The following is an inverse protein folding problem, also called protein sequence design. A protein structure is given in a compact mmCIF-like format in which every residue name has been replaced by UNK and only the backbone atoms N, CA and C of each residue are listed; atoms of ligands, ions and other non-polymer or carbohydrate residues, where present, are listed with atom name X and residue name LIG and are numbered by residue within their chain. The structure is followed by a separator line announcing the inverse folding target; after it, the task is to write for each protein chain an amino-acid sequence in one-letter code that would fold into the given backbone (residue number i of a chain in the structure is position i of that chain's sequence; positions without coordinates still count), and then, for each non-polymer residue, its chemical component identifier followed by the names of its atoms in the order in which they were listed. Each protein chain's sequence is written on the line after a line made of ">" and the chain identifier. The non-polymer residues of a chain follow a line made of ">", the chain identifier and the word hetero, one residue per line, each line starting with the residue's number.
data_IF_251877625809
#
_entry.id   IF_251877625809
#
_cell.length_a   1.000
_cell.length_b   1.000
_cell.length_c   1.000
_cell.angle_alpha   90.00
_cell.angle_beta   90.00
_cell.angle_gamma   90.00
#
_symmetry.space_group_name_H-M   'P 1'
#
loop_
_entity.id
_entity.type
_entity.pdbx_description
1 polymer ?
#
# COMPACT_ATOMS: atom_id res chain seq x y z
N UNK A 1 -12.13 7.08 -21.48
CA UNK A 1 -10.51 7.49 -20.30
C UNK A 1 -11.64 7.36 -19.33
N UNK A 2 -10.70 6.76 -18.27
CA UNK A 2 -11.44 6.41 -16.31
C UNK A 2 -11.39 8.03 -15.81
N UNK A 3 -12.63 8.41 -15.69
CA UNK A 3 -12.82 9.91 -14.77
C UNK A 3 -12.80 10.10 -13.29
N UNK A 4 -11.50 10.28 -12.76
CA UNK A 4 -10.98 9.69 -11.36
C UNK A 4 -11.02 11.21 -10.39
N UNK A 5 -11.36 11.11 -9.51
CA UNK A 5 -11.41 12.32 -8.46
C UNK A 5 -10.85 11.48 -7.75
N UNK A 6 -10.21 12.40 -6.42
CA UNK A 6 -9.54 12.69 -5.46
C UNK A 6 -9.96 13.41 -3.74
N UNK A 7 -10.52 12.67 -3.21
CA UNK A 7 -10.85 13.59 -2.02
C UNK A 7 -9.51 13.58 -1.19
N UNK A 8 -9.30 14.58 0.24
CA UNK A 8 -8.30 14.83 0.62
C UNK A 8 -7.37 15.49 0.12
N UNK A 9 -7.22 16.38 -1.08
CA UNK A 9 -6.92 16.68 -2.55
C UNK A 9 -5.64 17.22 -1.67
N UNK A 10 -5.42 18.06 -0.29
CA UNK A 10 -4.21 18.79 -0.07
C UNK A 10 -2.99 17.71 0.89
N UNK A 11 -3.71 16.76 1.30
CA UNK A 11 -2.46 15.40 1.74
C UNK A 11 -1.32 15.08 1.04
N UNK A 12 -0.40 14.62 1.56
CA UNK A 12 0.92 14.30 0.78
C UNK A 12 0.29 12.86 -0.23
N UNK A 13 -0.43 11.90 0.49
CA UNK A 13 -0.78 11.05 -0.97
C UNK A 13 -1.72 11.29 -1.87
N UNK A 14 -2.99 12.41 -1.63
CA UNK A 14 -3.30 13.10 -2.71
C UNK A 14 -2.30 14.01 -3.52
N UNK A 15 -1.06 14.01 -3.27
CA UNK A 15 0.01 14.77 -4.21
C UNK A 15 0.74 13.30 -5.05
N UNK A 16 1.57 12.28 -4.20
CA UNK A 16 1.55 11.45 -4.87
C UNK A 16 0.94 10.41 -5.91
N UNK A 17 -0.39 10.13 -5.45
CA UNK A 17 -1.46 9.81 -6.38
C UNK A 17 -1.60 10.76 -7.90
N UNK A 18 -1.69 12.42 -7.82
CA UNK A 18 -1.60 13.23 -8.57
C UNK A 18 -0.46 13.24 -9.57
N UNK A 19 0.28 12.91 -8.96
CA UNK A 19 1.95 12.34 -9.96
C UNK A 19 1.70 11.62 -10.97
N UNK A 20 1.42 10.42 -10.49
CA UNK A 20 1.35 9.18 -11.50
C UNK A 20 0.31 9.76 -12.36
N UNK A 21 -1.16 10.22 -12.21
CA UNK A 21 -2.33 10.32 -12.80
C UNK A 21 -2.36 11.33 -13.97
N UNK A 22 -1.68 12.30 -13.66
CA UNK A 22 -1.38 13.31 -14.46
C UNK A 22 -0.86 12.66 -15.83
N UNK A 23 -0.07 11.69 -15.54
CA UNK A 23 0.81 11.18 -16.92
C UNK A 23 0.07 9.57 -17.23
N UNK A 24 -1.15 9.29 -16.05
CA UNK A 24 -1.64 8.33 -16.93
C UNK A 24 -2.32 7.99 -18.36
N UNK A 25 -2.04 7.47 -19.40
CA UNK A 25 -2.93 7.21 -20.56
C UNK A 25 -4.17 7.03 -20.39
N UNK A 26 -4.77 6.41 -19.72
CA UNK A 26 -6.44 6.08 -19.62
C UNK A 26 -7.21 6.81 -18.37
N UNK A 27 -6.42 7.58 -17.48
CA UNK A 27 -7.45 8.51 -16.65
C UNK A 27 -6.98 9.89 -16.97
N UNK A 28 -8.47 10.24 -16.76
CA UNK A 28 -8.78 11.73 -16.52
C UNK A 28 -9.06 12.22 -15.25
N UNK A 29 -8.37 12.70 -14.78
CA UNK A 29 -8.50 13.97 -13.16
C UNK A 29 -9.57 14.80 -13.49
N UNK A 30 -10.87 14.53 -12.81
CA UNK A 30 -11.84 15.58 -13.41
C UNK A 30 -12.25 16.30 -12.06
N UNK A 31 -11.84 15.96 -10.48
CA UNK A 31 -11.77 16.46 -9.53
C UNK A 31 -10.22 16.61 -8.71
N UNK A 32 -10.33 17.53 -8.01
CA UNK A 32 -9.64 17.17 -6.27
C UNK A 32 -10.30 18.13 -5.45
N UNK A 33 -11.27 17.45 -4.52
CA UNK A 33 -11.76 17.80 -3.56
C UNK A 33 -10.71 18.08 -2.21
N UNK A 34 -10.67 19.62 -1.89
CA UNK A 34 -10.40 19.88 -0.53
C UNK A 34 -11.01 21.27 -0.41
N UNK A 35 -12.12 21.29 0.28
CA UNK A 35 -12.80 22.25 0.98
C UNK A 35 -11.89 23.59 1.37
N UNK A 36 -11.30 23.44 2.06
CA UNK A 36 -10.31 24.42 2.42
C UNK A 36 -9.66 25.08 1.82
N UNK A 37 -9.18 24.58 0.77
CA UNK A 37 -7.97 25.17 -0.57
C UNK A 37 -8.93 25.49 -2.01
N UNK A 38 -10.16 25.53 -1.65
CA UNK A 38 -10.80 25.80 -2.93
C UNK A 38 -10.56 26.84 -3.39
N UNK A 39 -10.58 26.80 -5.05
CA UNK A 39 -10.47 27.93 -5.87
C UNK A 39 -8.61 28.29 -5.86
N UNK A 40 -7.74 27.06 -5.24
CA UNK A 40 -6.24 27.58 -5.17
C UNK A 40 -5.96 26.54 -6.13
N UNK A 41 -5.32 26.94 -7.23
CA UNK A 41 -4.50 26.06 -7.87
C UNK A 41 -3.43 24.65 -6.97
N UNK A 42 -3.55 23.42 -7.86
CA UNK A 42 -2.95 22.26 -7.18
C UNK A 42 -1.43 22.27 -6.48
N UNK A 43 -1.22 22.96 -7.73
CA UNK A 43 0.52 23.59 -7.85
C UNK A 43 0.64 24.45 -6.73
N UNK A 44 0.28 25.02 -5.92
CA UNK A 44 0.43 26.05 -4.95
C UNK A 44 0.26 25.49 -3.79
N UNK A 45 -0.46 24.16 -3.32
CA UNK A 45 -0.30 23.66 -2.00
C UNK A 45 0.85 22.36 -2.59
N UNK A 46 0.44 21.66 -3.73
CA UNK A 46 1.80 20.62 -3.78
C UNK A 46 2.39 21.39 -5.00
N UNK A 47 3.88 21.93 -4.61
CA UNK A 47 4.48 22.46 -5.13
C UNK A 47 5.66 21.80 -6.46
N UNK A 48 5.56 20.59 -6.29
CA UNK A 48 6.16 19.69 -7.30
C UNK A 48 5.16 19.43 -8.40
N UNK A 49 4.00 19.82 -8.41
CA UNK A 49 2.85 19.79 -9.79
C UNK A 49 2.82 21.16 -10.56
N UNK A 50 4.06 22.23 -10.42
CA UNK A 50 4.22 23.59 -10.95
C UNK A 50 4.46 23.08 -12.62
N UNK A 51 4.01 23.32 -13.59
CA UNK A 51 3.92 23.23 -14.78
C UNK A 51 3.10 22.03 -15.32
N UNK A 52 3.27 21.17 -14.21
CA UNK A 52 2.32 19.88 -14.97
C UNK A 52 0.40 20.03 -15.14
N UNK A 53 0.44 20.87 -14.21
CA UNK A 53 -1.03 21.26 -14.52
C UNK A 53 -1.64 22.85 -13.65
N UNK A 54 -3.17 22.92 -14.16
CA UNK A 54 -3.37 24.39 -13.70
C UNK A 54 -4.47 24.06 -13.28
N UNK A 55 -5.29 22.94 -12.45
CA UNK A 55 -6.25 22.11 -12.36
C UNK A 55 -6.14 22.91 -10.70
N UNK A 56 -7.53 22.93 -10.17
CA UNK A 56 -7.66 23.92 -9.10
C UNK A 56 -8.86 22.82 -8.20
N UNK A 57 -8.32 23.00 -7.42
CA UNK A 57 -9.09 22.38 -5.84
C UNK A 57 -10.70 22.67 -5.82
N UNK A 58 -11.83 21.73 -5.48
CA UNK A 58 -13.17 22.10 -5.44
C UNK A 58 -13.55 21.55 -3.83
N UNK A 59 -14.55 22.21 -3.36
CA UNK A 59 -15.57 21.79 -2.62
C UNK A 59 -16.62 20.98 -2.71
N UNK A 60 -16.73 21.11 -3.91
CA UNK A 60 -17.67 19.95 -4.59
C UNK A 60 -17.36 18.58 -4.97
N UNK A 61 -17.61 17.34 -4.66
CA UNK A 61 -17.46 16.06 -5.46
C UNK A 61 -18.41 15.62 -6.41
N UNK A 62 -18.18 15.68 -7.86
CA UNK A 62 -19.06 14.99 -8.84
C UNK A 62 -19.44 13.97 -8.78
N UNK A 63 -19.79 13.25 -8.01
CA UNK A 63 -19.89 12.07 -7.66
C UNK A 63 -20.67 11.01 -8.16
N UNK A 64 -21.69 11.88 -9.25
CA UNK A 64 -22.34 10.89 -10.01
C UNK A 64 -21.36 10.65 -11.62
N UNK A 65 -20.44 11.62 -11.89
CA UNK A 65 -20.01 11.94 -12.90
C UNK A 65 -18.69 11.21 -13.16
N UNK A 66 -18.30 10.13 -12.21
CA UNK A 66 -16.53 9.58 -12.14
C UNK A 66 -16.95 7.95 -11.81
N UNK A 67 -15.95 7.99 -12.44
CA UNK A 67 -15.72 6.38 -12.20
C UNK A 67 -14.96 5.80 -11.36
N UNK A 68 -13.85 6.29 -10.61
CA UNK A 68 -13.25 5.94 -9.63
C UNK A 68 -12.93 7.29 -8.58
N UNK A 69 -12.94 7.11 -7.27
CA UNK A 69 -12.71 7.93 -6.62
C UNK A 69 -11.31 7.45 -5.66
N UNK A 70 -10.38 8.22 -5.33
CA UNK A 70 -9.28 8.40 -4.38
C UNK A 70 -9.51 8.75 -3.24
N UNK A 71 -9.70 8.12 -1.85
CA UNK A 71 -9.98 8.75 -0.56
C UNK A 71 -8.58 8.54 0.03
N UNK A 72 -8.00 9.96 -0.54
CA UNK A 72 -6.80 10.30 0.18
C UNK A 72 -6.33 10.75 1.25
N UNK A 73 -7.18 10.66 2.29
CA UNK A 73 -7.36 11.11 3.69
C UNK A 73 -6.91 10.09 4.43
N UNK A 74 -5.63 10.17 5.40
CA UNK A 74 -5.56 8.66 6.21
C UNK A 74 -5.95 8.67 7.69
N UNK A 75 -6.39 9.90 7.93
CA UNK A 75 -6.65 9.99 9.17
C UNK A 75 -8.16 9.27 9.57
N UNK A 76 -8.11 8.52 10.73
CA UNK A 76 -9.02 7.35 11.07
C UNK A 76 -10.21 8.25 11.11
N UNK A 77 -11.67 7.62 10.86
CA UNK A 77 -12.79 8.12 10.75
C UNK A 77 -13.13 9.26 9.14
N UNK A 78 -12.20 9.01 8.60
CA UNK A 78 -12.01 10.02 7.18
C UNK A 78 -13.24 9.66 6.63
N UNK A 79 -12.67 8.48 5.77
CA UNK A 79 -14.00 7.46 5.17
C UNK A 79 -15.04 7.29 5.31
N UNK A 80 -14.98 7.12 6.93
CA UNK A 80 -16.19 6.58 7.13
C UNK A 80 -17.08 7.91 7.64
N UNK A 81 -16.79 9.36 7.41
CA UNK A 81 -17.56 10.47 7.56
C UNK A 81 -17.67 10.63 6.44
N UNK A 82 -17.08 9.67 4.89
CA UNK A 82 -17.25 10.55 3.90
C UNK A 82 -18.51 9.79 3.28
N UNK A 83 -18.35 8.31 3.53
CA UNK A 83 -19.56 7.37 3.26
C UNK A 83 -20.76 7.78 4.17
N UNK A 84 -20.65 8.36 4.91
CA UNK A 84 -22.20 8.54 6.04
C UNK A 84 -22.78 9.79 5.07
N UNK A 85 -22.19 10.82 4.32
CA UNK A 85 -22.61 11.85 3.81
C UNK A 85 -22.84 12.32 2.47
N UNK A 86 -22.30 10.95 1.57
CA UNK A 86 -22.26 10.95 0.68
C UNK A 86 -23.06 9.46 0.18
N UNK A 87 -24.35 10.01 -0.79
CA UNK A 87 -24.60 8.75 -1.62
C UNK A 87 -23.89 7.79 -2.50
N UNK A 88 -23.22 7.07 -2.64
CA UNK A 88 -22.40 6.24 -3.43
C UNK A 88 -22.79 5.56 -4.36
N UNK A 89 -23.15 5.81 -5.94
CA UNK A 89 -23.66 5.51 -6.83
C UNK A 89 -23.14 3.76 -6.86
N UNK A 90 -24.05 2.99 -7.17
CA UNK A 90 -23.89 1.52 -7.41
C UNK A 90 -22.58 1.59 -8.92
N UNK A 91 -21.57 0.73 -8.75
CA UNK A 91 -20.61 0.65 -10.02
C UNK A 91 -19.86 1.47 -10.16
N UNK A 92 -19.43 3.09 -8.98
CA UNK A 92 -18.47 3.34 -8.59
C UNK A 92 -17.68 3.00 -8.24
N UNK A 93 -16.14 2.60 -8.65
CA UNK A 93 -14.80 2.32 -7.89
C UNK A 93 -14.28 3.25 -6.24
N UNK A 94 -14.17 2.42 -5.54
CA UNK A 94 -13.54 3.39 -4.58
C UNK A 94 -12.31 2.81 -4.31
N UNK A 95 -10.81 3.67 -3.86
CA UNK A 95 -9.65 2.92 -3.55
C UNK A 95 -9.60 3.72 -1.93
N UNK A 96 -9.44 3.28 -1.31
CA UNK A 96 -9.54 4.09 -0.03
C UNK A 96 -8.04 3.79 0.54
N UNK A 97 -7.27 4.80 1.15
CA UNK A 97 -6.26 5.02 1.78
C UNK A 97 -6.19 4.86 3.34
N UNK A 98 -7.96 5.02 4.11
CA UNK A 98 -7.55 4.91 5.27
C UNK A 98 -7.46 4.15 5.79
N UNK A 99 -7.50 3.59 7.09
CA UNK A 99 -7.38 2.84 7.83
C UNK A 99 -8.99 1.61 8.33
N UNK A 100 -9.74 2.93 7.96
CA UNK A 100 -11.34 2.79 8.23
C UNK A 100 -12.22 1.14 7.62
N UNK A 101 -11.71 0.87 6.99
CA UNK A 101 -12.08 -0.06 5.87
C UNK A 101 -11.19 -1.75 6.18
N UNK A 102 -10.02 -1.56 6.45
CA UNK A 102 -9.42 -2.33 6.29
C UNK A 102 -9.47 -3.93 6.79
N UNK A 103 -10.20 -3.64 7.85
CA UNK A 103 -10.20 -4.80 9.17
C UNK A 103 -11.79 -5.89 8.56
N UNK A 104 -12.17 -4.62 8.23
CA UNK A 104 -14.17 -5.20 7.47
C UNK A 104 -13.70 -6.19 6.72
N UNK A 105 -12.74 -5.55 5.82
CA UNK A 105 -12.27 -6.00 3.95
C UNK A 105 -11.87 -7.34 4.30
N UNK A 106 -10.73 -7.60 5.64
CA UNK A 106 -10.36 -8.94 6.13
C UNK A 106 -11.51 -9.55 6.48
N UNK A 107 -12.03 -9.62 7.22
CA UNK A 107 -12.95 -10.16 7.88
C UNK A 107 -14.32 -10.35 8.22
N UNK A 108 -14.46 -9.81 7.20
CA UNK A 108 -16.04 -10.20 6.37
C UNK A 108 -16.34 -10.46 5.54
N UNK A 109 -16.64 -11.80 5.16
CA UNK A 109 -16.92 -12.26 3.30
C UNK A 109 -17.70 -11.81 3.10
N UNK A 110 -18.75 -11.27 3.75
CA UNK A 110 -19.95 -10.14 2.66
C UNK A 110 -19.78 -8.46 2.80
N UNK A 111 -18.54 -8.60 2.91
CA UNK A 111 -17.57 -6.94 2.78
C UNK A 111 -18.29 -6.92 1.40
N UNK A 112 -18.31 -5.47 0.84
CA UNK A 112 -18.57 -5.24 -0.31
C UNK A 112 -17.02 -4.73 -0.99
N UNK A 113 -15.97 -4.50 -0.04
CA UNK A 113 -14.97 -4.22 0.25
C UNK A 113 -13.51 -5.46 -0.61
N UNK A 114 -12.78 -4.92 -0.87
CA UNK A 114 -11.38 -5.96 -1.12
C UNK A 114 -10.17 -5.53 -0.11
N UNK A 115 -9.90 -6.40 0.70
CA UNK A 115 -8.30 -5.77 1.23
C UNK A 115 -7.92 -6.01 0.19
N UNK A 116 -6.84 -4.91 -0.25
CA UNK A 116 -6.39 -4.50 -1.64
C UNK A 116 -5.00 -4.39 -1.70
N UNK A 117 -4.30 -5.80 -1.21
CA UNK A 117 -3.17 -6.05 -1.91
C UNK A 117 -2.68 -7.26 -2.78
N UNK A 118 -2.44 -6.54 -3.76
CA UNK A 118 -2.63 -7.20 -4.87
C UNK A 118 -2.01 -8.81 -5.03
N UNK A 119 -1.07 -9.10 -4.33
CA UNK A 119 -0.43 -10.60 -3.71
C UNK A 119 -1.41 -11.73 -3.93
N UNK A 120 -2.11 -11.37 -2.66
CA UNK A 120 -3.11 -12.46 -2.17
C UNK A 120 -4.27 -12.16 -3.18
N UNK A 121 -4.31 -11.26 -3.13
CA UNK A 121 -6.11 -10.56 -4.01
C UNK A 121 -6.31 -9.70 -4.90
N UNK A 122 -5.17 -9.80 -6.24
CA UNK A 122 -5.69 -10.19 -7.61
C UNK A 122 -6.69 -10.58 -8.32
N UNK A 123 -7.27 -11.71 -7.72
CA UNK A 123 -8.25 -12.41 -8.45
C UNK A 123 -9.55 -11.17 -8.27
N UNK A 124 -9.93 -11.17 -6.84
CA UNK A 124 -11.51 -10.50 -6.18
C UNK A 124 -10.96 -9.27 -6.94
N UNK A 125 -10.14 -8.42 -7.10
CA UNK A 125 -9.87 -7.23 -7.91
C UNK A 125 -10.09 -7.07 -8.59
N UNK A 126 -9.65 -7.56 -9.78
CA UNK A 126 -10.06 -8.03 -11.52
C UNK A 126 -11.76 -8.26 -11.86
N UNK A 127 -12.38 -9.25 -10.79
CA UNK A 127 -13.64 -9.21 -10.92
C UNK A 127 -14.50 -8.73 -10.31
N UNK A 128 -14.50 -7.59 -10.15
CA UNK A 128 -15.56 -6.78 -9.98
C UNK A 128 -15.65 -6.52 -8.35
N UNK A 129 -14.26 -5.89 -8.12
CA UNK A 129 -14.52 -5.12 -6.00
C UNK A 129 -15.06 -3.75 -7.09
N UNK A 130 -15.66 -2.97 -5.99
CA UNK A 130 -16.40 -2.07 -6.02
C UNK A 130 -15.48 -0.69 -4.99
N UNK A 131 -15.09 -1.50 -4.10
CA UNK A 131 -14.51 -0.92 -2.71
C UNK A 131 -13.36 -1.88 -2.40
N UNK A 132 -11.74 -1.24 -2.45
CA UNK A 132 -10.53 -1.63 -2.49
C UNK A 132 -10.09 -0.86 -1.12
N UNK A 133 -9.72 -1.86 0.28
CA UNK A 133 -9.20 -0.75 1.09
C UNK A 133 -7.54 -1.11 1.47
N UNK A 134 -7.32 0.18 1.10
CA UNK A 134 -5.44 0.00 0.73
C UNK A 134 -4.73 -0.54 2.11
N UNK A 135 -3.73 -1.26 1.81
CA UNK A 135 -2.89 -1.83 3.30
C UNK A 135 -2.39 -0.41 3.43
N UNK A 136 -1.99 -0.55 5.27
CA UNK A 136 -1.11 -0.03 5.85
C UNK A 136 0.58 0.59 5.17
N UNK A 137 1.29 1.47 5.49
CA UNK A 137 2.48 1.55 4.79
C UNK A 137 3.95 0.26 5.43
N UNK A 138 3.59 -0.26 6.59
CA UNK A 138 3.95 -1.57 7.38
C UNK A 138 3.97 -2.48 6.83
N UNK A 139 2.13 -2.72 6.77
CA UNK A 139 1.73 -3.60 6.24
C UNK A 139 1.87 -4.33 4.79
N UNK A 140 2.22 -3.05 3.88
CA UNK A 140 2.46 -3.22 2.68
C UNK A 140 3.95 -3.80 2.34
N UNK A 141 4.99 -4.03 3.62
CA UNK A 141 6.35 -4.17 3.31
C UNK A 141 6.26 -5.98 4.07
N UNK A 142 5.88 -5.68 4.92
CA UNK A 142 5.84 -6.97 6.07
C UNK A 142 5.10 -7.90 5.29
N UNK A 143 3.75 -7.91 4.98
CA UNK A 143 3.01 -8.98 4.19
C UNK A 143 3.76 -9.53 3.50
N UNK A 144 4.22 -9.00 2.08
CA UNK A 144 4.88 -9.58 0.63
C UNK A 144 6.14 -10.48 1.54
N UNK A 145 6.72 -9.90 3.06
CA UNK A 145 7.49 -11.28 3.61
C UNK A 145 6.94 -12.00 4.19
N UNK A 146 5.86 -12.03 4.59
CA UNK A 146 5.29 -13.34 5.20
C UNK A 146 4.23 -14.65 4.63
N UNK A 147 3.25 -13.71 3.55
CA UNK A 147 2.59 -14.05 2.40
C UNK A 147 2.99 -15.68 2.24
N UNK A 148 4.04 -15.76 1.61
CA UNK A 148 4.19 -17.35 1.10
C UNK A 148 4.75 -18.04 2.20
N UNK A 149 5.03 -17.90 3.39
CA UNK A 149 5.26 -18.74 4.59
C UNK A 149 3.88 -18.73 5.61
N UNK A 150 3.45 -18.05 4.73
CA UNK A 150 1.69 -18.52 5.68
C UNK A 150 1.14 -18.98 4.58
N UNK A 151 1.02 -19.10 3.31
CA UNK A 151 0.40 -19.53 2.52
C UNK A 151 0.55 -20.93 2.53
N UNK A 152 2.37 -21.54 3.30
CA UNK A 152 2.48 -22.83 3.54
C UNK A 152 2.56 -23.53 4.70
N UNK A 153 1.79 -22.33 5.36
CA UNK A 153 1.60 -22.58 6.66
C UNK A 153 3.30 -23.20 7.97
N UNK A 154 3.89 -22.20 7.54
CA UNK A 154 5.09 -21.93 8.07
C UNK A 154 5.46 -21.15 9.22
N UNK A 155 4.32 -20.10 9.55
CA UNK A 155 4.97 -19.26 10.79
C UNK A 155 3.91 -19.82 12.31
N UNK A 156 5.30 -20.40 12.77
CA UNK A 156 4.90 -21.08 13.64
C UNK A 156 6.04 -21.19 15.06
N UNK A 157 6.91 -19.71 14.81
CA UNK A 157 7.15 -19.31 16.11
C UNK A 157 7.12 -17.90 15.85
N UNK A 158 7.41 -17.02 17.26
CA UNK A 158 7.89 -15.79 17.54
C UNK A 158 8.22 -14.85 16.25
N UNK A 159 7.61 -14.18 15.79
CA UNK A 159 8.13 -13.33 14.45
C UNK A 159 8.79 -11.99 14.98
N UNK A 160 9.97 -11.30 14.84
CA UNK A 160 10.49 -10.49 15.17
C UNK A 160 10.37 -9.43 13.83
N UNK A 161 9.84 -7.93 14.08
CA UNK A 161 10.03 -7.36 12.95
C UNK A 161 10.68 -5.62 13.11
N UNK A 162 11.85 -5.20 12.15
CA UNK A 162 12.67 -4.26 12.81
C UNK A 162 12.29 -3.83 11.55
N UNK A 163 11.99 -2.24 11.19
CA UNK A 163 11.58 -1.57 10.26
C UNK A 163 12.46 0.02 10.71
N UNK A 164 12.87 0.79 9.68
CA UNK A 164 13.26 1.82 9.73
C UNK A 164 12.00 2.84 8.40
N UNK A 165 11.80 3.31 9.00
CA UNK A 165 10.32 4.48 8.46
C UNK A 165 10.78 5.84 7.93
N UNK A 166 10.71 6.24 6.75
CA UNK A 166 10.78 7.68 6.39
C UNK A 166 9.97 8.29 7.29
N UNK A 167 10.37 9.01 7.89
CA UNK A 167 9.57 9.86 9.15
C UNK A 167 10.66 11.11 8.80
N UNK A 168 10.16 12.76 8.34
CA UNK A 168 11.15 13.42 7.99
C UNK A 168 11.19 14.49 8.82
N UNK A 169 9.80 14.13 9.67
CA UNK A 169 10.06 15.18 10.60
C UNK A 169 10.45 14.83 12.56
N UNK A 170 10.75 13.20 12.28
CA UNK A 170 11.40 12.94 13.20
C UNK A 170 12.78 12.91 12.79
N UNK A 171 13.66 12.63 14.27
CA UNK A 171 14.88 12.94 14.72
C UNK A 171 15.70 11.26 14.38
N UNK A 172 16.16 11.27 13.05
CA UNK A 172 16.73 9.79 12.79
C UNK A 172 17.18 8.71 14.03
N UNK A 173 16.53 7.67 14.48
CA UNK A 173 16.70 6.58 15.20
C UNK A 173 15.54 6.93 16.07
N UNK A 174 14.61 8.04 15.94
CA UNK A 174 13.58 8.18 17.35
C UNK A 174 12.01 6.84 17.41
N UNK A 175 12.14 6.23 18.43
CA UNK A 175 11.35 5.14 18.22
C UNK A 175 9.79 5.91 17.79
N UNK A 176 9.24 4.62 16.96
CA UNK A 176 8.21 4.94 16.44
C UNK A 176 7.18 4.48 16.85
N UNK A 177 7.46 2.91 17.28
CA UNK A 177 6.79 1.89 17.67
C UNK A 177 7.72 0.84 18.34
N UNK A 178 7.53 0.05 19.35
CA UNK A 178 8.13 -0.70 20.23
C UNK A 178 7.14 -1.48 20.87
N UNK A 179 7.35 -3.00 20.71
CA UNK A 179 6.92 -4.23 20.88
C UNK A 179 5.67 -4.10 20.17
N UNK A 180 4.40 -3.47 20.11
CA UNK A 180 3.60 -3.60 19.41
C UNK A 180 3.21 -2.24 17.99
N UNK A 181 2.19 -2.75 17.38
CA UNK A 181 2.50 -1.65 16.21
C UNK A 181 0.86 -1.32 15.72
N UNK A 182 0.56 -0.05 15.47
CA UNK A 182 -1.54 0.29 14.80
C UNK A 182 -1.33 -0.95 13.44
N UNK A 183 -0.58 -1.21 13.34
CA UNK A 183 -1.13 -1.86 11.61
C UNK A 183 -0.86 -3.66 12.22
N UNK A 184 -0.51 -4.20 13.38
CA UNK A 184 -0.33 -5.24 13.84
C UNK A 184 -1.88 -6.17 13.54
N UNK A 185 -2.82 -5.88 14.20
CA UNK A 185 -4.35 -6.11 13.60
C UNK A 185 -4.42 -6.73 12.57
N UNK A 186 -4.14 -5.60 11.55
CA UNK A 186 -4.38 -5.74 9.80
C UNK A 186 -3.24 -6.94 9.21
N UNK A 187 -2.26 -6.65 10.23
CA UNK A 187 -0.98 -7.86 9.91
C UNK A 187 -1.20 -9.15 9.96
N UNK A 188 -1.60 -9.35 11.40
CA UNK A 188 -2.88 -10.60 11.59
C UNK A 188 -3.84 -11.06 10.92
N UNK A 189 -4.49 -10.07 10.49
CA UNK A 189 -5.94 -10.42 9.29
C UNK A 189 -5.58 -11.09 8.00
N UNK A 190 -4.65 -10.46 8.02
CA UNK A 190 -4.06 -10.74 6.52
C UNK A 190 -3.50 -12.43 6.60
N UNK A 191 -2.60 -12.59 7.25
CA UNK A 191 -1.91 -13.54 7.48
C UNK A 191 -2.81 -14.76 7.73
N UNK A 192 -3.92 -14.66 8.67
CA UNK A 192 -4.77 -15.22 9.18
C UNK A 192 -6.11 -15.83 7.95
N UNK A 193 -5.80 -15.28 6.91
CA UNK A 193 -6.87 -15.55 5.94
C UNK A 193 -5.96 -16.84 4.86
N UNK A 194 -4.45 -16.96 5.15
CA UNK A 194 -3.48 -17.71 4.38
C UNK A 194 -3.43 -18.91 5.54
N UNK A 195 -2.84 -18.58 6.78
CA UNK A 195 -3.00 -19.53 7.65
C UNK A 195 -3.91 -19.33 8.93
N UNK A 196 -4.86 -19.82 8.51
CA UNK A 196 -5.83 -19.91 9.81
C UNK A 196 -5.36 -20.20 11.53
N UNK A 197 -4.99 -21.33 11.29
CA UNK A 197 -3.88 -21.57 12.97
C UNK A 197 -3.08 -20.34 13.00
N UNK A 198 -2.49 -19.90 12.50
CA UNK A 198 -1.92 -18.53 12.76
C UNK A 198 -1.87 -17.90 14.03
N UNK A 199 -1.05 -17.85 15.05
CA UNK A 199 -1.15 -17.45 16.79
C UNK A 199 -0.29 -16.86 16.83
N UNK A 200 1.08 -16.69 15.94
CA UNK A 200 2.44 -16.75 16.70
C UNK A 200 2.56 -15.20 17.31
N UNK A 201 3.28 -14.11 17.74
CA UNK A 201 3.85 -13.61 18.70
C UNK A 201 4.54 -12.75 17.57
N UNK A 202 3.70 -11.32 17.35
CA UNK A 202 4.58 -10.30 16.32
C UNK A 202 5.18 -9.46 17.91
N UNK A 203 6.79 -9.25 17.52
CA UNK A 203 7.36 -8.08 18.10
C UNK A 203 7.69 -6.69 17.36
N UNK A 204 7.21 -5.71 17.18
CA UNK A 204 7.84 -5.02 16.88
C UNK A 204 8.93 -3.46 17.07
N UNK A 205 9.89 -3.38 16.06
CA UNK A 205 10.67 -2.32 16.61
C UNK A 205 10.42 -1.04 15.15
N UNK A 206 10.02 -0.06 15.51
CA UNK A 206 9.72 0.55 14.55
C UNK A 206 11.29 1.95 14.72
N UNK A 207 11.39 2.58 13.76
CA UNK A 207 12.43 3.47 14.06
C UNK A 207 11.90 4.39 12.70
N UNK A 208 12.20 5.97 12.89
CA UNK A 208 12.12 7.02 12.31
C UNK A 208 14.03 7.02 11.52
N UNK A 209 13.35 7.25 10.35
CA UNK A 209 14.74 7.26 9.14
C UNK A 209 14.83 9.34 9.08
N UNK A 210 15.93 9.32 8.80
CA UNK A 210 16.63 10.73 8.42
C UNK A 210 16.25 11.13 6.80
N UNK A 211 15.24 10.38 6.26
CA UNK A 211 15.19 10.29 5.02
C UNK A 211 13.61 10.43 4.51
N UNK A 212 12.99 11.17 2.91
CA UNK A 212 11.79 11.58 2.66
C UNK A 212 10.49 10.54 2.66
N UNK A 213 10.59 9.59 1.73
CA UNK A 213 10.52 8.32 1.37
C UNK A 213 11.31 7.28 1.40
N UNK A 214 10.44 6.05 1.33
CA UNK A 214 11.28 4.45 2.09
C UNK A 214 11.05 3.92 3.55
N UNK A 215 11.06 2.61 3.74
CA UNK A 215 11.01 1.85 4.49
C UNK A 215 11.57 0.25 4.22
N UNK A 216 12.68 0.39 5.04
CA UNK A 216 13.07 -0.75 5.22
C UNK A 216 12.79 -1.48 6.05
N UNK A 217 12.36 -3.09 6.08
CA UNK A 217 12.13 -3.89 6.95
C UNK A 217 12.98 -5.01 7.09
N UNK A 218 13.29 -5.35 8.36
CA UNK A 218 14.08 -7.09 8.32
C UNK A 218 13.12 -7.57 9.79
N UNK A 219 12.65 -8.94 8.92
CA UNK A 219 11.85 -9.93 10.04
C UNK A 219 12.62 -11.04 9.76
N UNK A 220 12.35 -11.08 11.27
CA UNK A 220 13.00 -12.64 11.26
C UNK A 220 11.88 -13.37 12.38
N UNK A 221 12.61 -14.52 12.21
CA UNK A 221 12.00 -15.61 12.37
C UNK A 221 12.80 -16.99 12.38
N UNK A 222 12.24 -18.42 13.52
CA UNK A 222 13.20 -19.37 13.79
C UNK A 222 12.15 -20.42 12.44
N UNK A 223 13.15 -20.97 11.65
CA UNK A 223 12.64 -22.16 10.79
C UNK A 223 13.77 -22.98 10.55
N UNK A 224 12.72 -24.10 10.55
CA UNK A 224 13.52 -25.30 10.36
C UNK A 224 13.60 -26.08 8.79
N UNK A 225 12.62 -24.74 7.81
CA UNK A 225 12.83 -25.29 6.12
C UNK A 225 14.39 -24.73 6.27
N UNK A 226 14.97 -25.35 4.78
CA UNK A 226 16.37 -24.98 4.11
C UNK A 226 15.80 -23.99 3.46
N UNK A 227 17.08 -22.73 3.50
CA UNK A 227 17.37 -21.46 2.71
C UNK A 227 16.30 -21.77 1.20
N UNK A 228 17.10 -22.58 0.07
CA UNK A 228 16.85 -23.35 -0.47
C UNK A 228 15.23 -23.60 -1.26
N UNK A 229 14.39 -24.24 -0.19
CA UNK A 229 13.21 -24.60 -0.11
C UNK A 229 12.18 -22.98 0.12
N UNK A 230 12.56 -22.34 0.69
CA UNK A 230 11.85 -20.97 1.23
C UNK A 230 12.45 -20.22 0.17
N UNK A 231 13.47 -20.19 -0.81
CA UNK A 231 13.87 -19.47 -1.97
C UNK A 231 12.68 -19.95 -2.91
N UNK A 232 12.33 -20.85 -3.00
CA UNK A 232 11.03 -21.90 -4.47
C UNK A 232 10.11 -20.94 -3.69
N UNK A 233 9.49 -21.36 -2.96
CA UNK A 233 7.99 -20.63 -1.92
C UNK A 233 7.78 -19.28 -2.75
N UNK A 234 9.12 -18.97 -2.45
CA UNK A 234 8.67 -17.33 -2.64
C UNK A 234 9.00 -17.19 -4.52
N UNK A 235 9.28 -17.39 -5.07
CA UNK A 235 9.82 -17.52 -6.77
C UNK A 235 8.58 -18.34 -7.19
N UNK A 236 7.51 -19.34 -6.50
CA UNK A 236 6.56 -19.50 -6.77
C UNK A 236 5.54 -18.74 -6.83
N UNK A 237 5.42 -18.06 -5.12
CA UNK A 237 4.01 -16.79 -5.27
C UNK A 237 4.53 -15.59 -5.76
N UNK A 238 5.29 -15.26 -6.19
CA UNK A 238 5.91 -14.01 -6.52
C UNK A 238 6.16 -14.11 -8.16
N UNK A 239 5.97 -14.94 -8.89
CA UNK A 239 6.07 -15.42 -10.50
C UNK A 239 5.63 -14.93 -11.41
N UNK A 240 4.31 -14.44 -11.00
CA UNK A 240 3.31 -13.58 -11.75
C UNK A 240 2.86 -12.26 -11.01
N UNK A 241 3.97 -11.25 -10.05
CA UNK A 241 3.77 -10.51 -9.89
C UNK A 241 4.57 -9.08 -10.44
N UNK A 242 3.71 -8.31 -10.97
CA UNK A 242 4.84 -7.32 -11.35
C UNK A 242 5.53 -6.72 -11.08
N UNK A 243 5.51 -6.23 -9.66
CA UNK A 243 5.86 -5.17 -8.71
C UNK A 243 6.68 -5.85 -7.04
N UNK A 244 6.91 -7.24 -7.18
CA UNK A 244 6.96 -7.65 -5.73
C UNK A 244 8.33 -8.82 -6.61
N UNK A 245 9.62 -8.59 -6.24
CA UNK A 245 10.73 -9.14 -6.85
C UNK A 245 11.78 -9.96 -5.45
N UNK A 246 12.11 -11.10 -6.12
CA UNK A 246 12.82 -11.49 -4.88
C UNK A 246 14.16 -11.12 -5.25
N UNK A 247 15.24 -11.16 -4.83
CA UNK A 247 16.55 -10.55 -4.94
C UNK A 247 17.83 -11.27 -4.16
N UNK A 248 18.75 -11.57 -4.80
CA UNK A 248 19.91 -12.67 -4.51
C UNK A 248 20.90 -11.42 -3.71
N UNK A 249 20.26 -10.30 -3.67
CA UNK A 249 21.39 -9.16 -2.97
C UNK A 249 20.46 -8.34 -1.71
N UNK A 250 20.82 -7.78 -0.98
CA UNK A 250 20.42 -7.21 -0.08
C UNK A 250 19.86 -5.92 0.05
N UNK A 251 18.50 -5.51 -0.31
CA UNK A 251 17.74 -4.49 -1.27
C UNK A 251 18.20 -3.42 -0.33
N UNK A 252 18.25 -1.97 -1.26
CA UNK A 252 18.59 -0.76 -0.74
C UNK A 252 17.30 0.15 -1.01
N UNK A 253 16.94 1.38 0.01
CA UNK A 253 16.12 2.08 0.09
C UNK A 253 15.99 2.48 -1.65
N UNK A 254 17.42 3.24 -2.04
CA UNK A 254 17.76 3.72 -3.32
C UNK A 254 17.22 2.90 -4.50
N UNK A 255 17.14 1.72 -4.41
CA UNK A 255 16.58 0.57 -5.94
C UNK A 255 15.29 0.68 -5.34
N UNK A 256 14.54 1.17 -4.37
CA UNK A 256 13.10 1.33 -4.73
C UNK A 256 12.10 2.98 -4.45
N UNK A 257 13.27 3.74 -4.23
CA UNK A 257 12.58 4.85 -3.86
C UNK A 257 11.94 5.31 -5.56
N UNK A 258 10.75 6.20 -5.48
CA UNK A 258 10.08 6.38 -6.47
C UNK A 258 9.84 5.42 -7.28
N UNK A 259 9.55 4.13 -6.50
CA UNK A 259 9.08 3.60 -7.29
C UNK A 259 7.51 2.53 -6.90
N UNK A 260 7.04 1.80 -7.80
CA UNK A 260 5.84 1.11 -7.39
C UNK A 260 6.35 -0.80 -6.79
N UNK A 261 7.82 -0.67 -6.60
CA UNK A 261 8.90 -2.11 -6.29
C UNK A 261 8.71 -2.01 -4.67
N UNK A 262 8.51 -3.57 -4.67
CA UNK A 262 9.10 -4.29 -3.18
C UNK A 262 9.96 -5.20 -3.70
N UNK A 263 10.94 -4.79 -3.01
CA UNK A 263 12.19 -6.19 -3.11
C UNK A 263 12.51 -6.53 -1.72
N UNK A 264 12.37 -8.04 -1.81
CA UNK A 264 12.75 -9.25 -0.82
C UNK A 264 13.86 -9.86 -0.69
N UNK A 265 14.77 -9.91 0.34
CA UNK A 265 15.98 -10.67 0.36
C UNK A 265 16.23 -11.71 1.20
N UNK A 266 16.08 -12.82 1.31
CA UNK A 266 16.42 -13.97 1.69
C UNK A 266 17.47 -14.93 2.34
N UNK A 267 18.04 -14.68 3.90
CA UNK A 267 19.12 -15.28 4.41
C UNK A 267 18.75 -16.54 5.23
N UNK A 268 19.41 -17.11 5.41
CA UNK A 268 19.27 -18.10 6.36
C UNK A 268 20.49 -18.46 7.51
N UNK A 269 20.42 -18.37 8.79
CA UNK A 269 21.64 -19.11 9.64
C UNK A 269 21.26 -19.81 10.17
N UNK A 270 20.89 -21.00 10.87
CA UNK A 270 19.98 -21.77 11.85
C UNK A 270 20.43 -21.21 12.96
N UNK A 271 18.71 -21.55 13.71
CA UNK A 271 17.68 -21.67 13.55
C UNK A 271 17.19 -21.04 12.39
N UNK A 272 17.61 -19.06 12.37
CA UNK A 272 17.04 -17.89 12.08
C UNK A 272 16.93 -18.00 10.59
N UNK A 273 15.78 -17.35 9.83
CA UNK A 273 15.12 -17.43 8.93
C UNK A 273 15.43 -15.75 8.52
N UNK A 274 16.02 -14.72 7.72
CA UNK A 274 15.86 -13.72 7.77
C UNK A 274 15.11 -12.97 6.69
N UNK A 275 14.32 -12.48 6.52
CA UNK A 275 13.92 -11.57 5.59
C UNK A 275 14.06 -9.79 6.05
N UNK A 276 14.74 -9.46 4.06
CA UNK A 276 15.16 -8.28 4.58
C UNK A 276 13.88 -8.09 3.60
N UNK A 277 13.25 -6.45 3.30
CA UNK A 277 12.45 -5.89 2.21
C UNK A 277 12.48 -4.71 2.43
N UNK A 278 12.48 -4.06 1.08
CA UNK A 278 12.78 -2.48 0.91
C UNK A 278 11.37 -2.03 -0.04
N UNK A 279 10.67 -0.61 0.41
CA UNK A 279 9.52 -0.24 -0.77
C UNK A 279 9.80 1.62 -0.11
N UNK A 280 9.17 1.89 -1.36
CA UNK A 280 9.12 3.54 -0.79
C UNK A 280 7.67 3.40 -0.77
N UNK A 281 7.57 4.21 0.75
CA UNK A 281 6.17 3.79 1.60
C UNK A 281 4.83 5.19 1.14
N UNK A 282 5.31 6.07 0.05
CA UNK A 282 4.76 6.52 -0.19
C UNK A 282 3.98 5.92 -1.62
N UNK A 283 5.03 5.22 -2.31
CA UNK A 283 4.46 4.63 -3.55
C UNK A 283 4.25 3.47 -3.43
N UNK A 284 5.15 2.37 -3.32
CA UNK A 284 4.43 1.14 -3.26
C UNK A 284 3.15 0.68 -1.56
N UNK A 285 3.60 1.46 -1.04
CA UNK A 285 3.28 1.84 0.10
C UNK A 285 1.51 2.71 0.49
N UNK A 286 1.46 3.28 -0.81
CA UNK A 286 0.21 4.34 -0.94
C UNK A 286 -0.08 4.19 -2.53
N UNK A 287 0.24 5.49 -2.67
CA UNK A 287 -0.10 5.94 -3.80
C UNK A 287 0.07 5.37 -5.37
N UNK A 288 1.37 4.81 -5.52
CA UNK A 288 1.92 3.45 -6.39
C UNK A 288 0.86 2.37 -6.04
N UNK A 289 0.25 1.40 -5.63
CA UNK A 289 -0.57 0.56 -5.43
C UNK A 289 -1.75 0.77 -5.52
N UNK A 290 -2.17 2.08 -4.71
CA UNK A 290 -3.62 2.76 -5.24
C UNK A 290 -3.92 2.98 -6.72
N UNK A 291 -2.90 3.10 -7.55
CA UNK A 291 -3.11 3.35 -8.97
C UNK A 291 -3.21 1.78 -9.37
N UNK A 292 -2.35 0.85 -9.55
CA UNK A 292 -1.75 -0.67 -9.16
C UNK A 292 -3.58 -1.40 -9.17
N UNK A 293 -3.85 -0.98 -8.10
CA UNK A 293 -5.19 -1.48 -7.76
C UNK A 293 -7.00 -1.25 -8.76
N UNK A 294 -6.38 0.47 -8.77
CA UNK A 294 -7.35 0.90 -9.99
C UNK A 294 -6.86 0.22 -11.66
N UNK A 295 -5.91 -0.27 -12.06
CA UNK A 295 -5.15 -0.47 -13.15
C UNK A 295 -6.26 -2.24 -13.09
N UNK A 296 -6.59 -3.06 -12.01
CA UNK A 296 -6.75 -4.34 -11.81
C UNK A 296 -8.26 -4.28 -11.83
N UNK A 297 -8.35 -3.34 -11.29
CA UNK A 297 -10.15 -3.18 -11.03
C UNK A 297 -10.80 -2.84 -12.22
N UNK A 298 -10.56 -2.15 -13.19
CA UNK A 298 -10.68 -1.55 -14.87
C UNK A 298 -10.11 -2.79 -15.61
N UNK A 299 -9.77 -3.64 -15.39
CA UNK A 299 -8.78 -4.44 -16.15
C UNK A 299 -7.65 -4.17 -17.21
N UNK A 300 -7.34 -3.19 -17.05
CA UNK A 300 -6.12 -2.46 -17.81
C UNK A 300 -5.15 -3.68 -17.45
N UNK A 301 -3.91 -3.04 -18.03
CA UNK A 301 -2.54 -3.56 -17.70
C UNK A 301 -1.70 -3.09 -16.41
N UNK A 302 -1.57 -4.44 -15.17
CA UNK A 302 -1.11 -3.63 -13.85
C UNK A 302 0.31 -2.26 -14.37
N UNK A 303 1.13 -2.24 -15.37
CA UNK A 303 1.92 -1.45 -15.17
C UNK A 303 1.88 -0.43 -15.67
N UNK A 304 0.63 0.24 -16.38
CA UNK A 304 0.38 1.27 -16.93
C UNK A 304 0.23 2.46 -15.91
N UNK A 305 1.04 3.10 -16.06
CA UNK A 305 1.78 4.84 -15.69
C UNK A 305 2.22 4.36 -13.98
N UNK A 306 2.73 3.74 -13.91
CA UNK A 306 3.04 2.78 -12.76
C UNK A 306 5.48 2.69 -13.24
N UNK A 307 5.61 2.53 -14.60
CA UNK A 307 7.02 2.35 -15.25
C UNK A 307 8.08 2.99 -14.74
N UNK A 308 7.76 3.61 -13.28
CA UNK A 308 8.52 4.48 -12.31
C UNK A 308 9.96 4.11 -12.47
N UNK A 309 10.89 4.63 -12.93
CA UNK A 309 12.56 4.76 -12.17
C UNK A 309 13.03 4.94 -10.82
N UNK A 310 13.75 4.00 -10.29
CA UNK A 310 14.60 4.85 -9.25
C UNK A 310 15.43 6.11 -9.61
N UNK A 311 15.60 6.91 -8.77
CA UNK A 311 16.71 8.30 -9.02
C UNK A 311 18.53 8.11 -8.76
#
# INVERSE_FOLDING_TARGET
>A
MIKAAISGGTTPQAREILKILINHPDVEIVCVNAPEAEGMLLSQVHRGLRGETFMRFTSQMPIDDIDVLFMADTEPGASMKFMATHSVPEGLKIIDLSPDFREESLNDAESPGVYALPEPHRKPLVRGATRASMPGPLASAVLPALLPLAKNLLLNSTIHINAVQAEPQAEPGEPLALLEHEEDAEIRGALGTLQASFHSEMLYVVTAGGWQNGLAATVYMESAVSVNEIEKLYEEFFSDHSFTLVADTLPTLMEVAGTNKCIIHLQKSDPWLVINVAIDDKIKGAAGSAVHVMNLMFGLQERVGLMLKSH
#
